data_IF_022281032275
#
_entry.id   IF_022281032275
#
_cell.length_a   1.000
_cell.length_b   1.000
_cell.length_c   1.000
_cell.angle_alpha   90.00
_cell.angle_beta   90.00
_cell.angle_gamma   90.00
#
_symmetry.space_group_name_H-M   'P 1'
#
loop_
_entity.id
_entity.type
_entity.pdbx_description
1 polymer ?
#
# COMPACT_ATOMS: atom_id res chain seq x y z
N UNK A 1 -8.55 27.17 -10.83
CA UNK A 1 -9.16 26.52 -12.01
C UNK A 1 -7.42 25.74 -12.43
N UNK A 2 -7.63 24.26 -12.42
CA UNK A 2 -7.32 23.37 -13.33
C UNK A 2 -6.65 23.33 -14.68
N UNK A 3 -5.22 23.23 -15.14
CA UNK A 3 -4.62 23.23 -16.38
C UNK A 3 -5.22 22.22 -17.03
N UNK A 4 -5.71 21.20 -16.61
CA UNK A 4 -6.68 20.13 -17.15
C UNK A 4 -7.73 20.07 -17.13
N UNK A 5 -8.84 19.97 -18.67
CA UNK A 5 -10.22 20.34 -18.95
C UNK A 5 -10.62 18.51 -19.04
N UNK A 6 -10.72 18.24 -17.74
CA UNK A 6 -12.01 16.82 -17.43
C UNK A 6 -12.66 17.24 -16.78
N UNK A 7 -14.00 16.39 -16.86
CA UNK A 7 -15.78 16.77 -16.62
C UNK A 7 -15.46 15.81 -15.00
N UNK A 8 -16.70 16.20 -15.10
CA UNK A 8 -16.63 15.62 -13.20
C UNK A 8 -16.62 14.12 -13.36
N UNK A 9 -17.77 13.35 -14.33
CA UNK A 9 -17.38 12.08 -14.13
C UNK A 9 -15.94 11.33 -14.85
N UNK A 10 -15.33 11.88 -15.53
CA UNK A 10 -14.05 11.35 -15.64
C UNK A 10 -13.27 11.40 -14.40
N UNK A 11 -12.75 12.25 -13.71
CA UNK A 11 -12.51 12.21 -12.62
C UNK A 11 -12.99 11.35 -11.70
N UNK A 12 -13.84 11.12 -11.70
CA UNK A 12 -14.50 10.03 -10.83
C UNK A 12 -14.19 8.73 -11.19
N UNK A 13 -14.19 8.49 -12.87
CA UNK A 13 -13.70 7.63 -13.32
C UNK A 13 -11.88 7.08 -13.10
N UNK A 14 -11.43 8.31 -12.77
CA UNK A 14 -10.12 8.53 -12.55
C UNK A 14 -9.71 7.80 -11.34
N UNK A 15 -9.99 8.45 -10.06
CA UNK A 15 -10.14 7.93 -8.70
C UNK A 15 -10.59 6.70 -8.70
N UNK A 16 -11.77 6.23 -9.20
CA UNK A 16 -12.42 4.74 -9.49
C UNK A 16 -11.14 3.25 -9.98
N UNK A 17 -10.30 3.97 -11.00
CA UNK A 17 -9.34 3.19 -11.63
C UNK A 17 -8.13 2.47 -10.49
N UNK A 18 -7.95 3.37 -9.48
CA UNK A 18 -7.47 2.91 -8.72
C UNK A 18 -7.96 1.50 -7.97
N UNK A 19 -9.11 1.72 -7.68
CA UNK A 19 -9.65 0.54 -6.42
C UNK A 19 -9.59 -0.65 -7.90
N UNK A 20 -10.36 -0.37 -9.17
CA UNK A 20 -10.31 -1.52 -9.98
C UNK A 20 -8.61 -2.63 -10.05
N UNK A 21 -7.88 -1.44 -10.23
CA UNK A 21 -6.70 -2.25 -10.04
C UNK A 21 -6.37 -3.23 -8.77
N UNK A 22 -6.16 -2.60 -7.92
CA UNK A 22 -6.27 -3.11 -6.58
C UNK A 22 -7.56 -4.55 -5.97
N UNK A 23 -8.43 -4.56 -6.67
CA UNK A 23 -9.33 -5.35 -6.62
C UNK A 23 -8.85 -6.55 -7.35
N UNK A 24 -8.24 -6.73 -8.64
CA UNK A 24 -7.91 -7.46 -9.16
C UNK A 24 -6.27 -8.08 -8.53
N UNK A 25 -5.86 -7.58 -8.02
CA UNK A 25 -4.85 -8.29 -7.65
C UNK A 25 -4.57 -8.78 -5.86
N UNK A 26 -5.90 -8.62 -5.35
CA UNK A 26 -6.03 -8.52 -3.92
C UNK A 26 -6.03 -10.37 -3.58
N UNK A 27 -6.78 -10.71 -4.53
CA UNK A 27 -6.55 -12.51 -4.73
C UNK A 27 -5.39 -13.56 -5.19
N UNK A 28 -4.84 -12.62 -6.06
CA UNK A 28 -3.66 -13.12 -6.33
C UNK A 28 -2.53 -12.84 -5.34
N UNK A 29 -2.73 -11.63 -5.12
CA UNK A 29 -0.63 -10.94 -4.00
C UNK A 29 -0.31 -11.92 -2.96
N UNK A 30 -1.56 -13.03 -2.31
CA UNK A 30 -0.87 -14.11 -1.24
C UNK A 30 0.20 -14.96 -1.31
N UNK A 31 -0.89 -15.75 -2.45
CA UNK A 31 0.15 -16.81 -3.18
C UNK A 31 0.93 -15.87 -3.94
N UNK A 32 1.20 -15.32 -4.36
CA UNK A 32 2.23 -14.71 -5.19
C UNK A 32 3.77 -14.08 -4.34
N UNK A 33 3.31 -14.12 -2.58
CA UNK A 33 4.11 -12.81 -2.00
C UNK A 33 5.10 -14.49 -0.95
N UNK A 34 3.70 -15.84 -1.15
CA UNK A 34 4.45 -16.95 -0.33
C UNK A 34 5.91 -17.17 -2.00
N UNK A 35 5.65 -17.71 -3.18
CA UNK A 35 6.22 -17.94 -4.32
C UNK A 35 7.44 -17.24 -4.70
N UNK A 36 7.32 -15.65 -4.57
CA UNK A 36 8.73 -15.21 -5.00
C UNK A 36 9.36 -14.24 -4.07
N UNK A 37 8.74 -14.28 -2.36
CA UNK A 37 9.09 -13.86 -1.28
C UNK A 37 8.81 -12.36 -0.76
N UNK A 38 8.60 -11.99 0.03
CA UNK A 38 7.69 -10.73 0.56
C UNK A 38 8.69 -10.03 0.27
N UNK A 39 10.18 -9.58 0.15
CA UNK A 39 10.63 -8.23 0.03
C UNK A 39 10.86 -8.24 -1.52
N UNK A 40 11.15 -9.04 -2.02
CA UNK A 40 11.05 -9.15 -3.42
C UNK A 40 9.70 -7.99 -4.22
N UNK A 41 8.66 -8.73 -3.68
CA UNK A 41 7.32 -8.45 -4.08
C UNK A 41 7.09 -7.32 -4.02
N UNK A 42 7.29 -6.93 -2.42
CA UNK A 42 7.40 -5.22 -2.06
C UNK A 42 8.43 -4.36 -2.90
N UNK A 43 9.65 -4.87 -3.06
CA UNK A 43 10.06 -3.10 -3.71
C UNK A 43 9.66 -3.77 -5.14
N UNK A 44 9.17 -4.57 -5.61
CA UNK A 44 9.28 -4.37 -7.29
C UNK A 44 7.44 -3.67 -7.25
N UNK A 45 6.35 -3.54 -5.93
CA UNK A 45 5.43 -3.55 -6.30
C UNK A 45 5.84 -1.55 -5.96
N UNK A 46 6.56 -0.73 -4.86
CA UNK A 46 7.17 0.01 -4.60
C UNK A 46 7.43 1.09 -5.74
N UNK A 47 8.42 -0.01 -6.50
CA UNK A 47 9.41 0.58 -8.25
C UNK A 47 8.32 1.10 -9.03
N UNK A 48 7.36 -0.03 -9.60
CA UNK A 48 6.19 0.53 -10.27
C UNK A 48 5.45 1.31 -9.96
N UNK A 49 5.07 1.64 -8.93
CA UNK A 49 4.55 2.94 -7.91
C UNK A 49 5.57 4.18 -8.00
N UNK A 50 6.49 4.35 -7.98
CA UNK A 50 7.20 5.32 -8.13
C UNK A 50 7.65 5.61 -9.27
N UNK A 51 7.47 4.78 -10.32
CA UNK A 51 7.87 5.19 -11.66
C UNK A 51 6.46 5.53 -12.22
N UNK A 52 5.14 4.94 -11.90
CA UNK A 52 3.79 6.14 -11.88
C UNK A 52 3.73 7.01 -11.92
N UNK A 53 3.99 7.34 -10.13
CA UNK A 53 3.83 8.51 -9.91
C UNK A 53 4.68 9.27 -10.41
N UNK A 54 6.05 9.48 -10.66
CA UNK A 54 6.92 10.05 -11.60
C UNK A 54 6.27 10.32 -12.94
N UNK A 55 5.91 9.44 -13.73
CA UNK A 55 5.23 9.29 -14.96
C UNK A 55 3.99 10.39 -14.81
N UNK A 56 3.02 10.29 -13.82
CA UNK A 56 1.70 11.15 -13.60
C UNK A 56 1.63 12.21 -14.43
N UNK A 57 2.65 13.16 -14.37
CA UNK A 57 2.19 14.45 -14.60
C UNK A 57 2.61 14.88 -16.15
N UNK A 58 3.69 13.85 -16.60
CA UNK A 58 3.51 14.09 -18.57
C UNK A 58 2.55 13.39 -19.11
N UNK A 59 1.99 12.30 -18.52
CA UNK A 59 0.92 11.33 -18.80
C UNK A 59 -0.81 11.71 -18.93
N UNK A 60 -0.33 12.51 -17.70
CA UNK A 60 -2.06 13.50 -17.62
C UNK A 60 -1.73 14.84 -19.29
N UNK A 61 -0.88 15.41 -19.16
CA UNK A 61 -0.92 16.31 -20.04
C UNK A 61 -0.93 15.85 -21.33
N UNK A 62 -0.69 14.60 -21.84
CA UNK A 62 -0.38 14.03 -23.11
C UNK A 62 -1.94 13.46 -23.74
N UNK A 63 -2.24 12.04 -22.74
CA UNK A 63 -3.67 11.63 -23.25
C UNK A 63 -4.28 10.92 -21.86
N UNK A 64 -5.68 11.23 -21.43
CA UNK A 64 -6.47 11.26 -20.83
C UNK A 64 -6.50 9.37 -20.62
N UNK A 65 -6.97 8.73 -21.71
CA UNK A 65 -6.92 7.38 -21.51
C UNK A 65 -5.65 6.43 -21.16
N UNK A 66 -4.74 7.09 -21.74
CA UNK A 66 -3.00 6.43 -21.04
C UNK A 66 -3.27 6.95 -19.45
N UNK A 67 -3.28 7.94 -18.71
CA UNK A 67 -3.58 8.33 -17.32
C UNK A 67 -4.26 7.67 -16.74
N UNK A 68 -5.42 6.91 -16.88
CA UNK A 68 -6.27 5.83 -16.96
C UNK A 68 -5.58 4.63 -16.67
N UNK A 69 -5.38 3.97 -17.77
CA UNK A 69 -4.41 2.89 -17.62
C UNK A 69 -3.72 3.13 -16.67
N UNK A 70 -2.71 3.86 -16.58
CA UNK A 70 -1.33 3.85 -15.82
C UNK A 70 -2.36 4.19 -14.17
N UNK A 71 -3.44 4.41 -14.27
CA UNK A 71 -4.18 4.67 -12.65
C UNK A 71 -4.42 3.12 -12.32
N UNK A 72 -4.87 2.16 -13.17
CA UNK A 72 -5.06 0.94 -12.97
C UNK A 72 -3.91 -0.09 -12.61
N UNK A 73 -3.17 0.69 -13.29
CA UNK A 73 -1.45 -0.21 -12.87
C UNK A 73 -1.19 -0.11 -11.68
N UNK A 74 -1.43 1.19 -10.95
CA UNK A 74 -1.14 1.72 -9.79
C UNK A 74 -1.73 1.53 -8.69
N UNK A 75 -2.86 0.97 -8.89
CA UNK A 75 -4.10 0.17 -8.17
C UNK A 75 -3.41 -1.15 -8.23
N UNK A 76 -3.07 -2.09 -9.04
CA UNK A 76 -2.47 -3.27 -9.24
C UNK A 76 -1.17 -3.31 -8.26
N UNK A 77 -0.64 -2.52 -8.28
CA UNK A 77 0.93 -2.43 -7.88
C UNK A 77 0.94 -2.38 -5.99
N UNK A 78 -0.23 -1.41 -5.78
CA UNK A 78 -0.48 -1.16 -4.77
C UNK A 78 -0.94 -2.47 -3.67
N UNK A 79 -2.15 -3.25 -4.57
CA UNK A 79 -2.37 -4.59 -4.12
C UNK A 79 -1.99 -5.64 -2.87
N UNK A 80 -0.68 -5.23 -3.62
CA UNK A 80 0.81 -6.25 -3.17
C UNK A 80 1.48 -5.68 -1.85
N UNK A 81 1.31 -4.43 -1.57
CA UNK A 81 2.03 -3.96 -0.36
C UNK A 81 1.67 -4.75 0.74
N UNK A 82 0.35 -4.40 1.29
CA UNK A 82 -0.05 -4.73 2.45
C UNK A 82 0.31 -6.64 2.64
N UNK A 83 -0.24 -7.30 1.81
CA UNK A 83 0.16 -8.66 1.92
C UNK A 83 1.90 -9.24 1.83
N UNK A 84 2.42 -8.79 1.28
CA UNK A 84 3.69 -7.97 1.41
C UNK A 84 4.79 -7.48 2.78
N UNK A 85 4.35 -6.97 3.40
CA UNK A 85 4.05 -6.06 4.83
C UNK A 85 3.93 -7.33 5.43
N UNK A 86 2.95 -7.88 6.10
CA UNK A 86 2.34 -8.39 6.84
C UNK A 86 3.03 -9.81 6.74
N UNK A 87 3.08 -10.38 5.75
CA UNK A 87 4.16 -11.64 5.17
C UNK A 87 5.93 -11.86 5.70
N UNK A 88 6.50 -10.11 5.30
CA UNK A 88 7.71 -10.11 5.78
C UNK A 88 7.69 -9.68 7.34
N UNK A 89 6.57 -9.68 7.89
CA UNK A 89 6.06 -9.54 9.05
C UNK A 89 6.18 -10.62 10.08
N UNK A 90 5.39 -11.51 9.28
CA UNK A 90 5.73 -12.68 10.34
C UNK A 90 6.76 -13.90 10.09
N UNK A 91 7.74 -13.06 9.69
CA UNK A 91 9.23 -13.53 9.53
C UNK A 91 10.36 -13.19 10.74
N UNK A 92 9.94 -11.55 10.91
CA UNK A 92 11.07 -10.37 11.59
C UNK A 92 10.10 -10.37 12.86
N UNK A 93 9.06 -10.50 12.86
CA UNK A 93 8.30 -10.14 14.90
C UNK A 93 7.54 -11.48 15.54
N UNK A 94 7.53 -11.22 16.39
CA UNK A 94 7.12 -12.26 17.40
C UNK A 94 5.83 -12.58 17.32
N UNK A 95 5.10 -13.57 17.76
CA UNK A 95 3.55 -13.74 17.79
C UNK A 95 3.12 -12.52 18.99
N UNK A 96 3.55 -12.27 20.03
CA UNK A 96 3.37 -11.35 20.83
C UNK A 96 3.45 -9.77 20.33
N UNK A 97 4.15 -9.57 19.95
CA UNK A 97 4.75 -8.31 19.05
C UNK A 97 4.21 -7.53 17.70
N UNK A 98 3.37 -8.90 17.20
CA UNK A 98 2.78 -8.32 15.89
C UNK A 98 1.51 -7.58 15.77
N UNK A 99 0.99 -7.25 17.21
CA UNK A 99 0.31 -5.84 17.41
C UNK A 99 0.63 -5.04 17.19
N UNK A 100 1.99 -4.64 17.74
CA UNK A 100 2.47 -3.47 18.38
C UNK A 100 3.22 -3.26 16.24
N UNK A 101 3.62 -4.22 15.59
CA UNK A 101 4.09 -3.58 14.35
C UNK A 101 2.26 -3.35 13.37
N UNK A 102 1.37 -4.07 13.80
CA UNK A 102 0.40 -3.35 13.10
C UNK A 102 0.22 -2.13 13.36
N UNK A 103 0.03 -1.26 14.70
CA UNK A 103 -0.82 -0.77 14.98
C UNK A 103 0.68 0.58 14.61
N UNK A 104 1.70 0.04 14.73
CA UNK A 104 3.09 1.52 13.77
C UNK A 104 2.80 1.36 12.28
N UNK A 105 2.63 0.49 11.55
CA UNK A 105 1.71 0.44 10.48
C UNK A 105 0.87 1.19 10.17
N UNK A 106 -0.27 1.15 10.63
CA UNK A 106 -1.34 1.62 10.66
C UNK A 106 -1.22 3.30 11.32
N UNK A 107 -0.61 3.07 12.11
CA UNK A 107 -0.38 5.04 12.80
C UNK A 107 0.94 5.90 11.90
N UNK A 108 1.61 5.15 11.01
CA UNK A 108 2.53 5.85 9.81
C UNK A 108 1.37 5.78 8.34
N UNK A 109 0.20 5.40 8.26
CA UNK A 109 -0.78 5.10 7.27
C UNK A 109 -1.74 6.57 7.55
N UNK A 110 -1.88 6.98 8.85
CA UNK A 110 -2.62 7.89 9.70
C UNK A 110 -1.97 9.33 9.55
N UNK A 111 -0.79 9.32 9.56
CA UNK A 111 0.58 10.77 9.66
C UNK A 111 0.67 10.74 8.24
N UNK A 112 0.25 9.83 7.17
CA UNK A 112 0.72 10.17 6.20
C UNK A 112 -0.35 10.97 5.40
N UNK A 113 -1.73 10.21 5.85
CA UNK A 113 -3.19 11.31 5.22
C UNK A 113 -3.35 12.62 5.92
N UNK A 114 -2.67 12.87 6.95
CA UNK A 114 -2.59 14.38 7.72
C UNK A 114 -1.57 15.05 7.11
N UNK A 115 -0.10 15.03 6.79
CA UNK A 115 0.73 15.31 6.20
C UNK A 115 0.95 15.28 4.71
N UNK A 116 0.57 14.50 4.23
CA UNK A 116 0.43 14.46 2.09
C UNK A 116 -0.02 15.72 1.69
N UNK A 117 -1.41 16.10 2.28
CA UNK A 117 -2.56 17.15 1.56
C UNK A 117 -1.97 18.52 2.02
N UNK A 118 -1.25 18.48 3.54
CA UNK A 118 -0.53 19.98 3.81
C UNK A 118 0.91 20.35 2.89
N UNK A 119 1.77 19.04 2.71
CA UNK A 119 2.95 19.37 1.39
C UNK A 119 2.50 19.27 0.68
N UNK A 120 0.95 18.82 -0.11
CA UNK A 120 0.50 19.13 -1.36
C UNK A 120 0.29 20.35 -1.75
N UNK A 121 -0.62 21.03 -0.68
CA UNK A 121 -1.15 22.39 -0.88
C UNK A 121 0.06 23.69 -1.14
N UNK A 122 1.02 23.59 -0.16
CA UNK A 122 2.11 24.14 -0.18
C UNK A 122 2.59 23.94 -1.70
N UNK A 123 3.14 22.84 -1.91
CA UNK A 123 4.06 22.38 -3.08
C UNK A 123 3.15 23.40 -4.36
N UNK A 124 1.58 22.60 -4.53
CA UNK A 124 0.41 23.02 -5.26
C UNK A 124 0.66 24.68 -5.40
N UNK A 125 1.02 25.70 -4.07
CA UNK A 125 1.00 26.98 -4.08
C UNK A 125 2.17 27.82 -5.22
N UNK A 126 2.81 26.98 -5.52
CA UNK A 126 4.48 27.56 -5.80
C UNK A 126 4.49 27.45 -7.36
N UNK A 127 4.53 28.54 -8.30
CA UNK A 127 4.89 28.80 -9.10
C UNK A 127 5.80 28.42 -10.35
N UNK A 128 6.65 27.42 -9.80
CA UNK A 128 7.69 26.36 -10.23
C UNK A 128 6.93 25.30 -11.18
N UNK A 129 7.31 24.91 -11.99
CA UNK A 129 6.32 23.74 -13.16
C UNK A 129 4.83 23.55 -13.18
N UNK A 130 4.16 24.53 -13.13
CA UNK A 130 2.43 25.00 -12.72
C UNK A 130 1.99 24.44 -12.04
N UNK A 131 2.98 24.04 -10.71
CA UNK A 131 3.02 23.63 -9.12
C UNK A 131 2.32 22.61 -8.80
N UNK A 132 1.68 21.90 -9.33
CA UNK A 132 1.14 20.85 -9.28
C UNK A 132 1.75 19.51 -9.80
N UNK A 133 2.65 19.77 -10.86
CA UNK A 133 3.39 18.23 -10.97
C UNK A 133 4.68 17.95 -9.58
N UNK A 134 5.13 19.17 -9.29
CA UNK A 134 6.13 19.36 -8.36
C UNK A 134 5.56 17.83 -7.29
N UNK A 135 4.31 18.25 -6.76
CA UNK A 135 4.11 16.94 -5.83
C UNK A 135 4.36 15.60 -6.11
N UNK A 136 4.01 15.12 -7.05
CA UNK A 136 4.08 13.76 -8.09
C UNK A 136 5.82 13.22 -8.07
N UNK A 137 6.89 14.42 -8.63
CA UNK A 137 8.34 14.05 -8.80
C UNK A 137 8.87 14.40 -7.05
N UNK A 138 8.51 15.02 -6.23
CA UNK A 138 8.92 14.82 -4.85
C UNK A 138 8.34 13.38 -3.96
N UNK A 139 7.19 13.24 -4.09
CA UNK A 139 6.74 11.75 -3.42
C UNK A 139 7.49 10.69 -4.86
N UNK A 140 7.08 10.25 -6.04
CA UNK A 140 8.18 9.12 -7.11
C UNK A 140 9.82 9.07 -5.99
N UNK A 141 10.17 10.08 -6.17
CA UNK A 141 11.79 10.41 -5.30
C UNK A 141 11.94 9.67 -4.35
N UNK A 142 10.96 10.29 -3.65
CA UNK A 142 10.86 9.59 -1.58
C UNK A 142 10.86 8.15 -1.97
N UNK A 143 9.93 7.71 -2.82
CA UNK A 143 9.62 6.53 -2.69
C UNK A 143 10.86 5.90 -3.75
N UNK A 144 11.88 5.88 -4.49
CA UNK A 144 12.80 5.64 -4.94
C UNK A 144 14.05 5.43 -3.83
N UNK A 145 14.36 6.54 -3.04
CA UNK A 145 15.20 6.54 -1.68
C UNK A 145 14.59 5.22 -0.94
N UNK A 146 13.49 5.51 -0.99
CA UNK A 146 12.91 4.32 -0.16
C UNK A 146 13.31 2.81 -0.46
N UNK A 147 13.65 3.00 -1.74
CA UNK A 147 13.61 1.35 -2.41
C UNK A 147 15.36 1.44 -2.05
N UNK A 148 15.71 2.01 -2.32
CA UNK A 148 17.20 2.11 -2.01
C UNK A 148 17.61 1.26 -0.71
N UNK A 149 17.03 2.14 0.08
CA UNK A 149 17.68 2.25 1.88
C UNK A 149 16.82 0.81 2.10
N UNK A 150 15.33 -0.16 1.51
CA UNK A 150 14.72 -1.30 1.66
C UNK A 150 15.63 -2.22 1.06
N UNK A 151 16.66 -1.64 -0.23
CA UNK A 151 17.09 -3.20 -1.10
C UNK A 151 18.77 -3.15 0.11
N UNK A 152 19.31 -2.18 0.61
CA UNK A 152 20.22 -2.06 0.90
C UNK A 152 19.78 -2.87 2.57
N UNK A 153 18.83 -2.66 3.20
CA UNK A 153 18.84 -2.80 5.06
C UNK A 153 17.94 -4.17 5.20
N UNK A 154 16.83 -4.28 4.22
CA UNK A 154 15.67 -5.22 4.54
C UNK A 154 16.17 -6.87 4.29
N UNK A 155 15.99 -7.81 4.75
CA UNK A 155 16.26 -9.18 4.18
C UNK A 155 14.83 -10.08 4.12
N UNK A 156 14.27 -10.84 3.09
CA UNK A 156 13.72 -11.84 3.47
C UNK A 156 13.54 -12.52 4.83
N UNK A 157 14.21 -13.19 5.45
CA UNK A 157 14.94 -13.63 6.61
C UNK A 157 15.53 -13.08 7.76
N UNK A 158 15.31 -13.23 8.94
CA UNK A 158 16.17 -12.98 9.74
C UNK A 158 17.27 -13.53 9.60
N UNK A 159 17.24 -14.63 9.42
CA UNK A 159 18.69 -15.85 8.96
C UNK A 159 19.49 -15.12 8.32
N UNK A 160 19.20 -14.65 6.70
CA UNK A 160 20.05 -14.10 6.06
C UNK A 160 20.32 -12.71 6.15
N UNK A 161 20.22 -11.89 6.97
CA UNK A 161 20.22 -10.41 7.38
C UNK A 161 21.63 -10.69 8.56
N UNK A 162 22.56 -9.65 7.70
CA UNK A 162 23.76 -9.78 8.12
C UNK A 162 23.89 -8.51 9.49
N UNK A 163 22.92 -7.96 10.15
CA UNK A 163 22.45 -7.31 10.48
C UNK A 163 21.96 -7.16 12.06
N UNK A 164 21.58 -8.36 11.92
CA UNK A 164 20.96 -9.02 12.98
C UNK A 164 22.09 -9.50 14.40
N UNK A 165 21.51 -9.29 15.64
CA UNK A 165 21.95 -9.92 16.92
C UNK A 165 22.06 -12.01 17.07
N UNK A 166 22.85 -12.22 17.64
CA UNK A 166 22.59 -14.01 17.51
C UNK A 166 21.93 -13.78 18.69
N UNK A 167 21.18 -13.36 19.46
CA UNK A 167 20.39 -13.35 20.31
C UNK A 167 18.98 -13.04 19.77
N UNK A 168 18.86 -12.24 19.48
CA UNK A 168 17.27 -12.04 18.33
C UNK A 168 17.17 -12.96 17.67
N UNK A 169 18.27 -13.66 16.67
CA UNK A 169 18.08 -14.83 16.08
C UNK A 169 17.70 -15.72 16.84
N UNK A 170 17.92 -16.16 17.76
CA UNK A 170 17.68 -17.53 18.34
C UNK A 170 16.46 -17.16 19.14
N UNK A 171 15.84 -15.72 19.60
CA UNK A 171 14.86 -15.82 20.18
C UNK A 171 13.54 -15.93 18.96
N UNK A 172 13.97 -15.69 18.15
CA UNK A 172 12.90 -15.17 16.95
C UNK A 172 12.74 -16.75 16.10
N UNK A 173 13.49 -17.81 16.07
CA UNK A 173 13.59 -19.16 15.67
C UNK A 173 12.61 -19.82 16.68
N UNK A 174 13.25 -19.96 18.26
CA UNK A 174 12.25 -20.82 18.93
C UNK A 174 10.93 -19.62 19.33
N UNK A 175 10.61 -18.47 19.09
CA UNK A 175 9.06 -18.22 19.34
C UNK A 175 8.17 -18.43 17.67
N UNK A 176 9.07 -18.72 16.43
CA UNK A 176 8.38 -18.67 15.81
C UNK A 176 7.85 -20.27 15.21
N UNK A 177 9.06 -21.61 16.24
CA UNK A 177 9.19 -22.36 15.99
C UNK A 177 7.81 -23.14 17.25
N UNK A 178 7.38 -22.79 18.00
CA UNK A 178 6.62 -22.69 18.86
C UNK A 178 5.13 -22.81 18.17
N UNK A 179 4.80 -21.45 17.19
CA UNK A 179 3.91 -21.39 16.70
C UNK A 179 3.52 -22.51 15.46
N UNK A 180 4.40 -23.26 14.87
CA UNK A 180 4.75 -23.82 13.78
C UNK A 180 3.69 -25.56 13.97
N UNK A 181 2.51 -24.91 14.23
CA UNK A 181 1.48 -26.46 13.68
C UNK A 181 1.15 -26.47 12.50
N UNK A 182 1.42 -26.17 12.11
CA UNK A 182 0.63 -25.72 10.26
C UNK A 182 0.28 -27.26 9.48
N UNK A 183 -1.20 -27.51 9.75
CA UNK A 183 -1.67 -28.15 8.34
C UNK A 183 -1.52 -27.47 7.46
N UNK A 184 -1.35 -28.05 6.10
CA UNK A 184 -1.00 -28.02 4.91
C UNK A 184 -2.02 -27.55 4.08
N UNK A 185 -2.72 -27.65 4.38
CA UNK A 185 -4.05 -27.25 3.61
C UNK A 185 -5.26 -26.10 4.07
N UNK A 186 -4.94 -25.31 3.35
CA UNK A 186 -6.18 -23.78 3.75
C UNK A 186 -7.70 -24.50 3.26
N UNK A 187 -8.41 -24.24 4.30
CA UNK A 187 -9.74 -24.70 4.96
C UNK A 187 -10.76 -23.64 4.22
N UNK A 188 -10.46 -23.74 2.31
CA UNK A 188 -11.67 -22.02 2.30
C UNK A 188 -12.87 -22.64 1.90
N UNK A 189 -13.75 -23.70 2.16
CA UNK A 189 -14.60 -24.10 2.15
C UNK A 189 -15.50 -23.71 3.92
N UNK A 190 -14.98 -24.15 4.39
CA UNK A 190 -15.01 -23.72 5.79
C UNK A 190 -14.86 -21.85 6.17
N UNK A 191 -13.66 -21.45 5.86
CA UNK A 191 -13.72 -20.19 5.75
C UNK A 191 -15.04 -19.45 5.40
N UNK A 192 -15.38 -19.62 4.00
CA UNK A 192 -16.76 -19.14 3.50
C UNK A 192 -18.05 -19.37 4.03
N UNK A 193 -18.11 -20.76 4.61
CA UNK A 193 -19.18 -20.79 5.33
C UNK A 193 -19.14 -20.28 6.90
N UNK A 194 -18.64 -19.54 7.46
CA UNK A 194 -18.46 -19.31 8.93
C UNK A 194 -18.92 -17.60 8.83
N UNK A 195 -20.17 -17.71 10.26
CA UNK A 195 -20.90 -16.76 10.45
C UNK A 195 -19.85 -15.75 10.77
N UNK A 196 -18.89 -15.88 11.49
CA UNK A 196 -17.78 -14.98 12.20
C UNK A 196 -16.83 -14.13 10.85
N UNK A 197 -16.65 -14.95 10.17
CA UNK A 197 -15.66 -14.15 8.68
C UNK A 197 -16.63 -13.06 7.89
N UNK A 198 -18.35 -13.55 7.85
CA UNK A 198 -19.03 -12.79 7.30
C UNK A 198 -19.60 -11.56 8.00
N UNK A 199 -19.37 -11.72 9.77
CA UNK A 199 -19.37 -10.61 10.67
C UNK A 199 -18.15 -9.29 10.76
N UNK A 200 -17.14 -9.58 10.40
CA UNK A 200 -15.79 -9.29 10.38
C UNK A 200 -15.99 -8.58 9.15
N UNK A 201 -16.57 -9.29 7.72
CA UNK A 201 -16.65 -8.79 6.64
C UNK A 201 -17.23 -7.57 6.44
N UNK A 202 -18.76 -7.57 7.01
CA UNK A 202 -19.98 -6.49 7.22
C UNK A 202 -18.97 -5.52 8.06
N UNK A 203 -18.27 -5.65 9.15
CA UNK A 203 -18.19 -4.61 10.09
C UNK A 203 -16.73 -3.54 9.30
N UNK A 204 -16.17 -4.35 8.62
CA UNK A 204 -14.66 -3.95 7.84
C UNK A 204 -15.14 -2.70 6.98
N UNK A 205 -16.58 -3.22 6.06
CA UNK A 205 -17.24 -2.36 4.87
C UNK A 205 -17.84 -1.37 5.71
N UNK A 206 -18.36 -1.43 6.94
CA UNK A 206 -19.37 -0.83 7.16
C UNK A 206 -18.28 0.48 7.77
N UNK A 207 -17.00 0.20 8.39
CA UNK A 207 -16.11 1.08 8.53
C UNK A 207 -15.72 2.00 7.80
N UNK A 208 -15.13 1.11 6.52
CA UNK A 208 -14.70 1.85 5.27
C UNK A 208 -15.88 2.75 4.54
N UNK A 209 -16.75 2.48 4.74
CA UNK A 209 -17.87 3.19 4.09
C UNK A 209 -18.18 4.47 4.55
N UNK A 210 -18.37 4.30 6.05
CA UNK A 210 -18.35 5.66 6.95
C UNK A 210 -17.10 6.46 6.95
N UNK A 211 -16.19 5.87 7.02
CA UNK A 211 -14.96 6.71 6.68
C UNK A 211 -14.92 7.31 4.93
N UNK A 212 -15.16 6.92 4.46
CA UNK A 212 -15.60 7.23 2.95
C UNK A 212 -16.50 8.43 2.37
N UNK A 213 -17.89 8.59 3.16
CA UNK A 213 -18.41 9.65 3.29
C UNK A 213 -18.08 10.29 3.87
N UNK A 214 -17.91 10.66 5.08
CA UNK A 214 -16.89 11.53 6.01
C UNK A 214 -15.64 12.24 4.94
N UNK A 215 -14.98 11.84 4.89
CA UNK A 215 -14.07 12.16 3.62
C UNK A 215 -14.93 12.94 2.59
N UNK A 216 -15.25 12.57 1.88
CA UNK A 216 -16.12 13.60 0.42
C UNK A 216 -17.22 14.33 1.14
N UNK A 217 -17.52 14.53 2.07
CA UNK A 217 -18.68 15.43 2.26
C UNK A 217 -18.09 16.58 3.03
N UNK A 218 -16.92 16.17 4.10
CA UNK A 218 -16.41 17.31 4.85
C UNK A 218 -16.06 18.77 3.74
N UNK A 219 -15.76 18.03 2.79
CA UNK A 219 -15.46 19.44 1.60
C UNK A 219 -16.36 20.43 1.39
N UNK A 220 -17.39 19.48 1.15
CA UNK A 220 -18.94 19.89 0.89
C UNK A 220 -19.30 20.70 1.87
N UNK A 221 -19.41 20.11 3.50
CA UNK A 221 -19.80 20.89 4.54
C UNK A 221 -18.94 22.25 5.27
N UNK A 222 -18.00 22.40 4.90
CA UNK A 222 -16.90 23.05 4.95
C UNK A 222 -16.38 24.03 4.45
N UNK A 223 -17.60 24.16 3.55
CA UNK A 223 -17.50 25.24 2.37
C UNK A 223 -18.32 26.18 1.97
#
# INVERSE_FOLDING_TARGET
>A
QGTLLWDSPMQSSLFSALYYGGLATIFISGPLADRFGPKKLLLGAIFVISCIVFLAPTLAKTNYWLYFVIRIMHGMAEGFIVPSVNALGSFWFAPIEKSSMAALYTSGVQISAATSPIIGSRLCGMKILEGWPLIFYLFGMMGFLWLLLCFFFVSDRPTENRWISHEEKNFLENSLNSTSTRTTVIPWKSIFTSTEVYACVFANFSMYFCTAIVLNFIPLYFK
#
